data_IF_860119986730
#
_entry.id   IF_860119986730
#
_cell.length_a   1.000
_cell.length_b   1.000
_cell.length_c   1.000
_cell.angle_alpha   90.00
_cell.angle_beta   90.00
_cell.angle_gamma   90.00
#
_symmetry.space_group_name_H-M   'P 1'
#
loop_
_entity.id
_entity.type
_entity.pdbx_description
1 polymer ?
#
# COMPACT_ATOMS: atom_id res chain seq x y z
N UNK A 1 12.47 22.04 -1.98
CA UNK A 1 12.96 20.35 -2.00
C UNK A 1 11.11 19.61 -2.32
N UNK A 2 11.44 18.93 -3.90
CA UNK A 2 10.01 18.82 -4.92
C UNK A 2 9.75 17.35 -3.98
N UNK A 3 8.71 17.35 -3.04
CA UNK A 3 8.19 16.08 -3.04
C UNK A 3 7.76 15.27 -4.53
N UNK A 4 8.36 14.18 -4.26
CA UNK A 4 7.84 13.15 -5.62
C UNK A 4 6.56 12.52 -4.88
N UNK A 5 5.59 13.22 -5.35
CA UNK A 5 4.58 12.12 -4.67
C UNK A 5 3.98 11.67 -5.89
N UNK A 6 3.94 9.60 -5.75
CA UNK A 6 3.79 9.22 -6.23
C UNK A 6 2.43 8.50 -6.23
N UNK A 7 1.86 8.92 -7.55
CA UNK A 7 0.09 8.41 -7.79
C UNK A 7 0.09 7.36 -7.86
N UNK A 8 -0.35 6.52 -6.45
CA UNK A 8 -1.08 5.43 -6.25
C UNK A 8 -2.61 5.18 -6.52
N UNK A 9 -2.52 4.55 -7.46
CA UNK A 9 -3.69 4.34 -8.21
C UNK A 9 -4.02 2.73 -7.79
N UNK A 10 -5.62 2.05 -8.62
CA UNK A 10 -5.97 0.96 -8.39
C UNK A 10 -5.34 0.03 -9.49
N UNK A 11 -4.88 0.40 -10.58
CA UNK A 11 -3.97 0.05 -11.27
C UNK A 11 -2.93 -0.84 -11.43
N UNK A 12 -2.14 0.12 -10.58
CA UNK A 12 -0.81 -0.17 -10.00
C UNK A 12 -0.74 -1.18 -8.78
N UNK A 13 -1.85 -1.38 -8.19
CA UNK A 13 -1.71 -1.96 -6.75
C UNK A 13 -2.71 -3.19 -7.55
N UNK A 14 -3.19 -3.76 -8.70
CA UNK A 14 -3.46 -4.77 -9.06
C UNK A 14 -2.55 -5.56 -9.89
N UNK A 15 -1.43 -4.56 -10.45
CA UNK A 15 -0.29 -5.82 -11.05
C UNK A 15 0.67 -5.73 -9.68
N UNK A 16 1.12 -4.98 -8.83
CA UNK A 16 1.76 -5.21 -7.89
C UNK A 16 0.87 -6.80 -6.83
N UNK A 17 -0.05 -6.87 -6.98
CA UNK A 17 -0.57 -8.25 -6.52
C UNK A 17 -0.60 -9.10 -7.08
N UNK A 18 -0.78 -9.38 -8.60
CA UNK A 18 -1.06 -9.76 -9.39
C UNK A 18 1.20 -10.53 -9.83
N UNK A 19 1.77 -9.39 -9.50
CA UNK A 19 3.41 -10.30 -9.49
C UNK A 19 3.38 -10.87 -8.54
N UNK A 20 3.65 -10.18 -7.48
CA UNK A 20 4.00 -10.58 -5.93
C UNK A 20 3.41 -11.65 -5.35
N UNK A 21 1.84 -11.45 -5.38
CA UNK A 21 0.95 -12.68 -4.73
C UNK A 21 -0.03 -13.10 -6.13
N UNK A 22 0.50 -14.01 -6.31
CA UNK A 22 -0.01 -14.89 -7.68
C UNK A 22 -1.22 -15.43 -7.48
N UNK A 23 -1.59 -15.58 -6.17
CA UNK A 23 -2.75 -16.31 -5.97
C UNK A 23 -3.67 -16.25 -5.56
N UNK A 24 -3.74 -14.16 -5.65
CA UNK A 24 -4.67 -13.31 -5.46
C UNK A 24 -4.86 -12.28 -6.64
N UNK A 25 -3.99 -12.46 -7.59
CA UNK A 25 -4.25 -11.70 -9.16
C UNK A 25 -5.87 -11.40 -10.10
N UNK A 26 -6.38 -12.14 -9.05
CA UNK A 26 -7.96 -12.41 -9.82
C UNK A 26 -8.56 -11.67 -8.51
N UNK A 27 -8.09 -10.98 -7.60
CA UNK A 27 -9.05 -10.63 -6.75
C UNK A 27 -9.43 -9.16 -7.11
N UNK A 28 -10.37 -8.03 -6.85
CA UNK A 28 -10.92 -6.87 -7.06
C UNK A 28 -10.40 -6.00 -6.22
N UNK A 29 -9.77 -4.90 -6.63
CA UNK A 29 -8.81 -3.95 -6.20
C UNK A 29 -9.56 -2.34 -6.13
N UNK A 30 -10.18 -2.31 -4.94
CA UNK A 30 -11.28 -0.72 -4.38
C UNK A 30 -10.43 -0.28 -3.53
N UNK A 31 -10.37 1.22 -4.29
CA UNK A 31 -9.49 2.44 -3.11
C UNK A 31 -10.49 2.22 -2.06
N UNK A 32 -10.41 2.46 -0.53
CA UNK A 32 -10.82 2.79 0.15
C UNK A 32 -11.07 4.42 0.82
N UNK A 33 -12.76 4.83 0.90
CA UNK A 33 -13.48 5.87 0.57
C UNK A 33 -12.04 7.05 1.59
N UNK A 34 -11.76 6.53 2.89
CA UNK A 34 -10.97 7.48 3.73
C UNK A 34 -9.60 7.15 3.81
N UNK A 35 -8.95 7.54 2.92
CA UNK A 35 -7.43 7.10 3.26
C UNK A 35 -6.35 8.07 4.16
N UNK A 36 -5.47 7.51 4.84
CA UNK A 36 -4.62 8.36 5.82
C UNK A 36 -3.75 9.21 4.56
N UNK A 37 -3.09 10.24 5.32
CA UNK A 37 -2.15 11.62 4.69
C UNK A 37 -1.20 10.47 3.56
N UNK A 38 -0.62 9.77 5.06
CA UNK A 38 0.75 8.91 4.78
C UNK A 38 0.54 7.70 4.16
N UNK A 39 -0.53 6.75 3.74
CA UNK A 39 -0.43 5.96 3.37
C UNK A 39 -2.00 5.46 2.43
N UNK A 40 -1.55 4.79 1.46
CA UNK A 40 -2.94 5.00 0.00
C UNK A 40 -3.41 3.46 0.51
N UNK A 41 -4.46 3.22 0.98
CA UNK A 41 -5.51 1.81 0.95
C UNK A 41 -6.21 1.10 0.42
N UNK A 42 -6.28 0.10 0.02
CA UNK A 42 -7.57 -0.39 -1.05
C UNK A 42 -7.69 -1.81 -0.30
N UNK A 43 -9.10 -1.76 -0.84
CA UNK A 43 -9.52 -3.47 -0.73
C UNK A 43 -9.02 -4.30 -1.28
N UNK A 44 -8.81 -5.36 -1.49
CA UNK A 44 -8.39 -6.33 -1.88
C UNK A 44 -9.22 -8.08 -1.60
N UNK A 45 -10.25 -7.97 -2.70
CA UNK A 45 -11.16 -8.77 -2.20
C UNK A 45 -12.17 -8.20 -1.23
N UNK A 46 -12.19 -9.35 -0.78
CA UNK A 46 -13.96 -8.62 0.42
C UNK A 46 -13.51 -8.68 1.96
N UNK A 47 -12.13 -9.52 1.95
CA UNK A 47 -11.63 -9.35 3.29
C UNK A 47 -10.26 -9.37 3.25
N UNK A 48 -9.17 -8.40 2.83
CA UNK A 48 -8.33 -8.07 2.93
C UNK A 48 -7.72 -6.53 2.32
N UNK A 49 -6.84 -5.93 2.82
CA UNK A 49 -5.97 -4.56 2.44
C UNK A 49 -5.19 -4.80 2.00
N UNK A 50 -4.79 -3.84 1.12
CA UNK A 50 -3.19 -3.48 0.68
C UNK A 50 -3.09 -1.93 1.07
N UNK A 51 -1.88 -1.81 2.02
CA UNK A 51 -1.79 -0.54 2.37
C UNK A 51 -0.06 -0.20 1.85
N UNK A 52 -0.22 1.11 1.07
CA UNK A 52 1.02 1.46 0.42
C UNK A 52 1.48 2.81 0.92
N UNK A 53 2.59 3.02 1.18
CA UNK A 53 3.25 4.18 1.32
C UNK A 53 3.11 5.51 0.14
N UNK A 54 2.76 6.96 0.67
CA UNK A 54 1.90 7.95 -0.66
C UNK A 54 3.89 8.36 -0.62
N UNK A 55 4.69 8.65 0.02
CA UNK A 55 6.45 8.73 -0.96
C UNK A 55 7.12 8.12 -0.31
N UNK A 56 8.13 8.04 -0.94
CA UNK A 56 9.43 7.32 -0.42
C UNK A 56 10.06 7.51 0.85
N UNK A 57 9.73 8.92 1.38
CA UNK A 57 9.79 9.23 2.87
C UNK A 57 8.90 8.61 3.79
N UNK A 58 8.19 8.41 3.36
CA UNK A 58 7.29 7.13 4.20
C UNK A 58 8.02 5.73 4.05
N UNK A 59 7.91 5.10 3.09
CA UNK A 59 8.73 3.92 2.77
C UNK A 59 10.46 3.39 3.74
N UNK A 60 10.59 4.97 3.75
CA UNK A 60 12.02 4.69 4.85
C UNK A 60 11.84 4.51 6.30
N UNK A 61 10.03 4.45 6.74
CA UNK A 61 9.68 4.25 7.77
C UNK A 61 9.62 3.05 7.80
N UNK A 62 8.87 2.42 7.34
CA UNK A 62 8.70 0.77 7.03
C UNK A 62 9.53 -0.02 7.75
N UNK A 63 10.84 0.46 7.46
CA UNK A 63 12.17 -0.56 7.96
C UNK A 63 12.24 -0.10 9.59
N UNK A 64 11.77 1.19 9.97
CA UNK A 64 11.97 1.38 11.15
C UNK A 64 10.85 0.75 11.97
N UNK A 65 9.66 0.97 11.64
CA UNK A 65 8.39 0.40 12.29
C UNK A 65 8.79 -1.17 12.59
N UNK A 66 9.11 -1.99 11.34
CA UNK A 66 9.40 -3.25 11.59
C UNK A 66 10.38 -3.34 12.59
N UNK A 67 11.43 -2.82 12.91
CA UNK A 67 12.50 -3.15 13.70
C UNK A 67 11.69 -2.91 14.88
N UNK A 68 10.90 -1.84 15.66
CA UNK A 68 10.55 -1.01 16.79
C UNK A 68 9.13 -1.87 17.23
N UNK A 69 8.10 -1.94 16.52
CA UNK A 69 6.73 -2.47 16.60
C UNK A 69 6.50 -3.76 17.85
N UNK A 70 7.95 -4.56 16.92
CA UNK A 70 7.81 -6.00 17.69
C UNK A 70 8.42 -5.93 19.48
N UNK A 71 8.83 -4.72 19.42
CA UNK A 71 10.01 -4.18 21.04
C UNK A 71 9.06 -3.45 21.76
N UNK A 72 7.82 -3.13 21.42
CA UNK A 72 7.09 -2.04 22.33
C UNK A 72 5.87 -2.82 22.48
#
# INVERSE_FOLDING_TARGET
>A
MLKHQVTIDTALVSRLVATQFPRWKDLAVRPVSSGGWDNRTFHLGDHMLVRLPSAAAYALQVEKEHRWLPRL
#
